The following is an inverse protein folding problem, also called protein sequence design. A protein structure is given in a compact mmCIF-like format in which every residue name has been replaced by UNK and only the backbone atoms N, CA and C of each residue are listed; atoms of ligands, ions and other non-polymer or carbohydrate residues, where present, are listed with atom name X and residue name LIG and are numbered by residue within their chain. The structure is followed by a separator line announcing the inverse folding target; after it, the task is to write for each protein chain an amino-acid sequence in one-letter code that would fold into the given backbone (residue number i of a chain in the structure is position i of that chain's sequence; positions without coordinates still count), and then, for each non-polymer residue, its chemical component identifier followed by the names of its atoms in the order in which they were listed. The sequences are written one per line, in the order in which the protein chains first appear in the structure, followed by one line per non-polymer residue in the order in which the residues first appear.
data_IF_185324230776
#
_entry.id   IF_185324230776
#
_cell.length_a   1.000
_cell.length_b   1.000
_cell.length_c   1.000
_cell.angle_alpha   90.00
_cell.angle_beta   90.00
_cell.angle_gamma   90.00
#
_symmetry.space_group_name_H-M   'P 1'
#
loop_
_entity.id
_entity.type
_entity.pdbx_description
1 polymer ?
#
# COMPACT_ATOMS: atom_id res chain seq x y z
N UNK A 1 -14.41 29.42 -26.62
CA UNK A 1 -13.83 27.73 -26.75
C UNK A 1 -14.00 27.38 -25.12
N UNK A 2 -15.01 26.79 -24.29
CA UNK A 2 -14.95 26.09 -23.40
C UNK A 2 -13.96 24.71 -23.64
N UNK A 3 -13.13 24.92 -23.16
CA UNK A 3 -12.14 23.42 -23.00
C UNK A 3 -12.76 22.59 -22.49
N UNK A 4 -13.23 21.15 -22.52
CA UNK A 4 -14.01 20.69 -22.14
C UNK A 4 -12.97 19.78 -21.13
N UNK A 5 -13.06 20.31 -19.41
CA UNK A 5 -12.02 19.98 -18.76
C UNK A 5 -12.64 18.41 -18.81
N UNK A 6 -11.43 17.45 -19.25
CA UNK A 6 -11.07 16.15 -19.43
C UNK A 6 -10.96 15.55 -18.07
N UNK A 7 -11.40 14.50 -17.54
CA UNK A 7 -10.92 13.67 -16.17
C UNK A 7 -10.00 13.03 -16.64
N UNK A 8 -8.21 13.06 -16.12
CA UNK A 8 -7.30 12.66 -16.45
C UNK A 8 -7.51 12.04 -14.96
N UNK A 9 -6.88 10.55 -14.81
CA UNK A 9 -6.79 9.61 -14.43
C UNK A 9 -5.50 8.50 -13.98
N UNK A 10 -4.36 8.65 -13.37
CA UNK A 10 -3.54 7.99 -13.58
C UNK A 10 -3.61 6.52 -11.98
N UNK A 11 -3.65 5.17 -12.25
CA UNK A 11 -3.20 4.42 -11.31
C UNK A 11 -2.26 3.51 -10.89
N UNK A 12 -1.20 3.56 -10.43
CA UNK A 12 -0.41 3.04 -9.65
C UNK A 12 -0.07 1.87 -8.88
N UNK A 13 -1.50 1.56 -8.34
CA UNK A 13 -2.35 0.88 -7.24
C UNK A 13 -2.20 -0.46 -8.16
N UNK A 14 -1.86 -1.93 -8.22
CA UNK A 14 -2.46 -3.32 -9.40
C UNK A 14 -1.19 -2.58 -10.42
N UNK A 15 -1.00 -1.82 -10.49
CA UNK A 15 0.00 -1.47 -12.11
C UNK A 15 -0.18 -0.34 -12.83
N UNK A 16 0.51 0.15 -13.76
CA UNK A 16 0.62 1.19 -14.57
C UNK A 16 -0.96 1.18 -15.40
N UNK A 17 -1.69 2.27 -15.08
CA UNK A 17 -2.96 2.76 -16.33
C UNK A 17 -2.95 4.00 -15.95
N UNK A 18 -2.69 4.71 -17.33
CA UNK A 18 -3.78 6.07 -17.66
C UNK A 18 -4.91 5.92 -18.55
N UNK A 19 -6.03 7.00 -18.12
CA UNK A 19 -7.33 7.07 -18.52
C UNK A 19 -7.45 8.58 -18.74
N UNK A 20 -8.12 8.78 -19.90
CA UNK A 20 -9.15 10.04 -19.76
C UNK A 20 -10.29 10.18 -20.22
N UNK A 21 -11.19 10.65 -19.38
CA UNK A 21 -12.69 10.22 -19.19
C UNK A 21 -13.03 8.83 -19.21
N UNK A 22 -12.52 7.94 -18.70
CA UNK A 22 -12.31 6.50 -18.58
C UNK A 22 -11.81 6.01 -19.85
N UNK A 23 -11.29 6.14 -20.60
CA UNK A 23 -10.26 5.88 -21.91
C UNK A 23 -8.71 5.37 -21.54
N UNK A 24 -8.52 4.48 -21.55
CA UNK A 24 -7.20 4.22 -21.81
C UNK A 24 -6.54 4.27 -22.81
N UNK A 25 -4.92 5.51 -22.07
CA UNK A 25 -4.67 5.67 -23.05
C UNK A 25 -3.04 4.90 -23.05
N UNK A 26 -2.47 4.22 -23.90
CA UNK A 26 -1.62 4.02 -24.34
C UNK A 26 0.01 4.57 -24.68
N UNK A 27 0.94 4.52 -23.56
CA UNK A 27 1.83 5.32 -23.96
C UNK A 27 3.38 4.43 -23.77
N UNK A 28 4.42 4.68 -24.37
CA UNK A 28 5.86 3.79 -24.72
C UNK A 28 6.04 3.66 -23.17
N UNK A 29 6.82 2.26 -23.02
CA UNK A 29 7.60 2.33 -21.59
C UNK A 29 8.57 3.28 -20.82
N UNK A 30 9.27 4.25 -21.72
CA UNK A 30 10.12 5.17 -21.13
C UNK A 30 8.82 6.48 -20.54
N UNK A 31 8.11 6.56 -21.20
CA UNK A 31 7.01 7.66 -21.21
C UNK A 31 5.93 7.35 -19.75
N UNK A 32 5.52 6.24 -19.78
CA UNK A 32 4.98 5.27 -18.83
C UNK A 32 6.42 5.79 -16.88
N UNK A 33 7.22 5.26 -17.17
CA UNK A 33 8.38 5.38 -15.89
C UNK A 33 8.40 6.57 -15.85
N UNK A 34 8.69 7.64 -17.01
CA UNK A 34 8.58 9.06 -16.29
C UNK A 34 7.30 9.82 -15.97
N UNK A 35 6.17 9.68 -16.23
CA UNK A 35 4.97 9.74 -15.83
C UNK A 35 4.85 9.08 -14.34
N UNK A 36 5.21 8.48 -13.88
CA UNK A 36 4.77 7.30 -12.75
C UNK A 36 5.85 7.75 -12.25
N UNK A 37 6.99 7.98 -12.16
CA UNK A 37 8.23 8.54 -11.05
C UNK A 37 7.49 9.87 -10.81
N UNK A 38 6.90 11.18 -11.52
CA UNK A 38 6.88 12.46 -11.40
C UNK A 38 5.60 12.68 -11.00
N UNK A 39 4.49 11.57 -10.75
CA UNK A 39 3.51 11.15 -10.10
C UNK A 39 3.66 10.74 -8.58
N UNK A 40 5.38 10.20 -8.42
CA UNK A 40 5.79 10.24 -6.93
C UNK A 40 6.19 10.70 -6.18
N UNK A 41 6.57 12.15 -6.76
CA UNK A 41 7.27 13.37 -6.52
C UNK A 41 6.40 13.94 -5.79
N UNK A 42 6.65 14.59 -4.32
CA UNK A 42 6.14 15.37 -3.93
C UNK A 42 6.56 16.78 -4.13
N UNK A 43 7.80 17.16 -5.06
CA UNK A 43 7.95 18.45 -5.60
C UNK A 43 8.88 18.19 -7.55
N UNK A 44 8.33 18.98 -7.92
CA UNK A 44 9.24 19.63 -8.93
C UNK A 44 10.61 19.07 -9.28
N UNK A 45 11.26 18.16 -10.28
CA UNK A 45 12.49 17.67 -10.65
C UNK A 45 13.14 18.56 -11.55
N UNK A 46 14.56 18.24 -11.42
CA UNK A 46 15.07 18.84 -12.68
C UNK A 46 15.25 17.63 -13.46
N UNK A 47 15.33 18.23 -14.97
CA UNK A 47 15.32 17.28 -15.95
C UNK A 47 16.65 16.32 -15.89
N UNK A 48 17.51 16.91 -15.55
CA UNK A 48 18.65 15.93 -15.02
C UNK A 48 18.62 15.08 -14.17
N UNK A 49 18.20 15.58 -12.71
CA UNK A 49 17.81 14.54 -12.19
C UNK A 49 16.96 13.44 -12.67
N UNK A 50 15.99 13.41 -13.41
CA UNK A 50 14.56 12.78 -13.69
C UNK A 50 15.62 11.98 -14.69
N UNK A 51 16.28 11.94 -16.01
CA UNK A 51 16.89 11.49 -17.05
C UNK A 51 17.97 10.63 -16.34
N UNK A 52 19.19 11.35 -14.96
CA UNK A 52 19.60 10.10 -14.64
C UNK A 52 19.11 9.28 -13.64
N UNK A 53 18.05 9.22 -13.18
CA UNK A 53 17.44 8.48 -12.08
C UNK A 53 16.28 7.56 -13.25
N UNK A 54 15.59 8.00 -14.11
CA UNK A 54 14.97 6.41 -15.32
C UNK A 54 16.21 6.19 -16.00
N UNK A 55 17.16 6.65 -16.52
CA UNK A 55 17.89 5.71 -17.77
C UNK A 55 19.33 5.85 -16.86
N UNK A 56 19.81 5.55 -15.80
CA UNK A 56 21.16 5.27 -15.02
C UNK A 56 22.39 4.21 -15.59
N UNK A 57 22.09 3.73 -16.33
CA UNK A 57 22.92 2.97 -17.91
C UNK A 57 23.23 3.60 -18.87
N UNK A 58 22.80 4.88 -18.77
CA UNK A 58 23.17 5.11 -20.14
C UNK A 58 23.75 6.72 -19.51
N UNK A 59 24.54 7.01 -20.82
CA UNK A 59 25.48 8.53 -20.73
C UNK A 59 24.41 9.67 -20.46
N UNK A 60 24.89 10.51 -20.04
CA UNK A 60 23.86 11.97 -19.51
C UNK A 60 23.51 12.40 -21.01
N UNK A 61 24.09 12.45 -21.90
CA UNK A 61 23.77 12.61 -23.34
C UNK A 61 22.73 11.83 -23.62
N UNK A 62 22.76 10.29 -23.66
CA UNK A 62 21.64 9.63 -24.16
C UNK A 62 20.55 9.53 -23.29
N UNK A 63 20.82 9.46 -21.56
CA UNK A 63 19.52 9.93 -20.87
C UNK A 63 18.61 10.86 -21.06
N UNK A 64 19.44 12.89 -21.43
CA UNK A 64 18.67 13.29 -21.92
C UNK A 64 17.57 13.13 -22.99
N UNK A 65 18.16 12.72 -24.18
CA UNK A 65 17.85 12.51 -25.02
C UNK A 65 16.51 11.33 -24.96
N UNK A 66 16.78 10.34 -24.10
CA UNK A 66 15.81 9.24 -23.67
C UNK A 66 14.68 9.87 -22.96
N UNK A 67 14.60 11.41 -22.05
CA UNK A 67 14.15 12.00 -21.18
C UNK A 67 13.07 13.01 -22.41
N UNK A 68 13.72 13.47 -23.26
CA UNK A 68 13.24 14.45 -24.04
C UNK A 68 12.27 13.24 -25.36
N UNK A 69 12.73 12.09 -25.63
CA UNK A 69 11.33 11.11 -26.35
C UNK A 69 10.58 10.73 -25.65
N UNK A 70 10.56 10.86 -24.27
CA UNK A 70 9.51 10.31 -23.28
C UNK A 70 8.36 11.43 -23.25
N UNK A 71 8.95 12.35 -22.35
CA UNK A 71 8.12 13.95 -22.81
C UNK A 71 7.33 14.18 -24.52
N UNK A 72 8.24 14.10 -25.03
CA UNK A 72 7.47 14.18 -26.50
C UNK A 72 6.65 13.16 -26.77
N UNK A 73 6.31 11.98 -26.56
CA UNK A 73 5.42 11.07 -26.91
C UNK A 73 3.99 11.11 -25.63
N UNK A 74 4.49 11.66 -24.52
CA UNK A 74 3.51 12.01 -23.65
C UNK A 74 2.66 13.39 -23.92
N UNK A 75 3.34 13.79 -24.49
CA UNK A 75 2.31 15.10 -25.18
C UNK A 75 1.84 14.73 -26.50
N UNK A 76 1.95 13.96 -27.30
CA UNK A 76 1.39 13.58 -27.97
C UNK A 76 0.12 12.65 -27.76
N UNK A 77 -0.32 12.26 -26.54
CA UNK A 77 -1.72 12.24 -26.22
C UNK A 77 -2.51 13.16 -26.37
N UNK A 78 -1.99 14.18 -26.57
CA UNK A 78 -2.92 15.15 -26.58
C UNK A 78 -3.75 16.02 -25.28
N UNK A 79 -2.96 15.32 -24.26
CA UNK A 79 -3.78 15.88 -22.73
C UNK A 79 -2.40 16.15 -21.95
N UNK A 80 -2.39 17.14 -21.19
CA UNK A 80 -1.57 18.03 -20.21
C UNK A 80 -1.52 16.97 -18.70
N UNK A 81 -0.47 15.88 -19.45
CA UNK A 81 -0.33 15.10 -18.48
C UNK A 81 1.04 15.37 -17.50
N UNK A 82 2.28 16.16 -18.21
CA UNK A 82 3.13 17.07 -17.36
C UNK A 82 3.30 18.23 -17.35
N UNK A 83 3.60 19.04 -15.90
CA UNK A 83 4.17 20.09 -16.24
C UNK A 83 5.51 20.40 -16.35
N UNK A 84 5.93 20.67 -17.59
CA UNK A 84 7.00 20.53 -18.13
C UNK A 84 7.57 22.41 -18.28
N UNK A 85 8.58 22.42 -17.44
CA UNK A 85 9.48 23.97 -17.67
C UNK A 85 10.56 24.14 -18.19
N UNK A 86 11.59 24.43 -18.82
CA UNK A 86 12.87 24.79 -19.16
C UNK A 86 13.77 24.30 -18.33
N UNK A 87 13.88 23.64 -16.76
CA UNK A 87 14.35 23.29 -15.94
C UNK A 87 14.02 21.94 -15.17
N UNK A 88 12.46 22.18 -15.07
CA UNK A 88 11.80 21.31 -14.09
C UNK A 88 10.88 20.31 -14.55
N UNK A 89 10.27 19.38 -14.15
CA UNK A 89 9.11 18.77 -14.91
C UNK A 89 8.63 17.95 -12.90
N UNK A 90 7.28 18.13 -13.13
CA UNK A 90 6.39 17.70 -12.10
C UNK A 90 4.92 17.24 -13.42
N UNK A 91 4.56 16.20 -12.43
CA UNK A 91 3.10 15.68 -12.76
C UNK A 91 1.96 16.86 -12.57
N UNK A 92 1.26 16.72 -13.94
CA UNK A 92 0.14 17.61 -13.69
C UNK A 92 -0.92 17.64 -12.56
N UNK A 93 -1.36 18.77 -11.66
CA UNK A 93 -1.78 18.99 -10.39
C UNK A 93 -3.40 18.08 -10.92
N UNK A 94 -3.91 18.55 -12.06
CA UNK A 94 -5.23 18.26 -12.20
C UNK A 94 -5.50 16.80 -12.43
N UNK A 95 -4.55 16.07 -12.28
CA UNK A 95 -4.30 14.64 -12.72
C UNK A 95 -4.65 14.07 -11.18
N UNK A 96 -5.80 12.88 -10.86
CA UNK A 96 -6.18 12.47 -10.42
C UNK A 96 -4.92 11.09 -10.06
N UNK A 97 -4.51 11.20 -8.55
CA UNK A 97 -3.25 9.79 -8.78
C UNK A 97 -3.98 9.02 -7.85
N UNK A 98 -4.45 7.53 -7.78
CA UNK A 98 -4.82 6.60 -6.53
C UNK A 98 -3.93 6.51 -5.47
N UNK A 99 -2.49 7.08 -5.45
CA UNK A 99 -1.53 6.23 -4.44
C UNK A 99 -1.59 7.72 -3.43
N UNK A 100 -2.10 9.25 -4.24
CA UNK A 100 -1.64 10.77 -3.63
C UNK A 100 -3.12 10.43 -2.53
N UNK A 101 -4.14 9.67 -2.79
CA UNK A 101 -5.27 9.55 -2.12
C UNK A 101 -5.44 8.22 -1.15
N UNK A 102 -4.86 7.18 -1.33
CA UNK A 102 -4.45 5.68 -0.77
C UNK A 102 -3.15 6.57 0.73
N UNK A 103 -1.97 7.25 0.67
CA UNK A 103 -1.24 7.93 1.25
C UNK A 103 -2.18 9.15 2.23
N UNK A 104 -2.90 9.86 1.39
CA UNK A 104 -3.37 11.27 2.64
C UNK A 104 -4.64 9.77 2.88
N UNK A 105 -4.84 9.56 2.99
CA UNK A 105 -6.31 8.14 3.55
C UNK A 105 -5.30 7.23 4.55
N UNK A 106 -4.14 7.16 4.53
CA UNK A 106 -3.08 5.87 5.51
C UNK A 106 -2.51 6.93 6.45
N UNK A 107 -2.43 8.35 6.24
CA UNK A 107 -1.91 9.79 7.05
C UNK A 107 -3.40 10.07 7.73
N UNK A 108 -4.52 9.62 7.88
CA UNK A 108 -5.58 10.22 8.27
C UNK A 108 -5.71 9.14 9.24
N UNK A 109 -5.95 7.62 9.18
CA UNK A 109 -5.60 6.47 10.37
C UNK A 109 -4.98 6.34 11.38
N UNK A 110 -3.68 7.42 10.22
CA UNK A 110 -2.73 7.23 11.78
C UNK A 110 -2.68 8.41 12.45
N UNK A 111 -3.34 9.42 12.16
CA UNK A 111 -3.67 10.83 13.14
C UNK A 111 -4.67 10.41 14.34
N UNK A 112 -4.01 9.51 15.38
CA UNK A 112 -4.86 9.76 16.92
C UNK A 112 -5.84 10.70 17.29
N UNK A 113 -5.33 11.72 16.63
CA UNK A 113 -5.94 13.14 17.14
C UNK A 113 -7.13 13.82 16.82
N UNK A 114 -7.51 13.52 15.51
CA UNK A 114 -8.83 13.52 14.75
C UNK A 114 -9.33 12.48 14.41
N UNK A 115 -10.57 12.74 14.43
CA UNK A 115 -11.81 11.71 13.76
C UNK A 115 -11.46 11.36 12.49
N UNK A 116 -11.43 10.13 11.76
CA UNK A 116 -11.26 9.80 10.64
C UNK A 116 -12.29 8.36 9.88
N UNK A 117 -13.58 8.44 10.50
CA UNK A 117 -14.52 7.20 10.87
C UNK A 117 -15.05 7.69 9.24
N UNK A 118 -14.86 8.69 8.16
CA UNK A 118 -15.51 8.92 6.97
C UNK A 118 -14.09 7.89 6.07
N UNK A 119 -12.80 8.20 6.34
CA UNK A 119 -12.34 6.99 6.06
C UNK A 119 -12.17 5.73 6.07
N UNK A 120 -13.05 5.59 6.87
CA UNK A 120 -13.21 3.96 7.48
C UNK A 120 -14.12 3.24 6.42
N UNK A 121 -14.10 2.70 5.37
CA UNK A 121 -14.60 2.49 3.99
C UNK A 121 -13.98 1.26 3.74
N UNK A 122 -14.83 0.34 3.13
CA UNK A 122 -14.37 -0.76 2.31
C UNK A 122 -13.54 0.13 1.47
N UNK A 123 -13.24 0.95 0.27
CA UNK A 123 -12.53 1.46 -0.12
C UNK A 123 -11.31 2.01 -0.40
N UNK A 124 -11.06 2.49 0.94
CA UNK A 124 -9.81 2.90 1.59
C UNK A 124 -9.26 1.68 1.70
N UNK A 125 -9.40 0.24 2.37
CA UNK A 125 -9.16 -0.61 2.52
C UNK A 125 -8.88 -1.59 1.22
N UNK A 126 -9.60 -1.37 0.55
CA UNK A 126 -8.92 -1.61 -1.10
C UNK A 126 -7.54 -1.50 -1.59
N UNK A 127 -7.73 0.32 -1.37
CA UNK A 127 -6.46 0.79 -1.97
C UNK A 127 -5.54 0.86 -0.79
N UNK A 128 -5.65 0.71 0.29
CA UNK A 128 -4.19 0.36 1.10
C UNK A 128 -3.70 -1.40 1.51
N UNK A 129 -4.69 -2.30 0.03
CA UNK A 129 -4.42 -3.58 0.53
C UNK A 129 -3.77 -3.58 -1.04
N UNK A 130 -3.36 -2.92 -1.98
CA UNK A 130 -3.03 -2.81 -3.17
C UNK A 130 -1.22 -3.05 -3.57
N UNK A 131 -0.86 -3.63 -4.14
CA UNK A 131 0.71 -3.12 -4.76
C UNK A 131 1.09 -2.23 -5.13
N UNK A 132 2.28 -1.14 -4.91
CA UNK A 132 2.82 -0.08 -6.05
C UNK A 132 3.40 -0.82 -7.12
N UNK A 133 2.86 -0.47 -8.06
CA UNK A 133 3.47 -0.96 -9.04
C UNK A 133 4.02 -2.42 -9.08
N UNK A 134 3.48 -3.34 -9.10
CA UNK A 134 4.23 -4.62 -8.33
C UNK A 134 4.62 -5.73 -9.45
N UNK A 135 4.88 -5.12 -10.76
CA UNK A 135 5.70 -5.78 -12.25
C UNK A 135 6.79 -5.20 -12.33
N UNK A 136 7.20 -3.53 -11.69
CA UNK A 136 8.58 -2.96 -11.52
C UNK A 136 9.44 -3.14 -10.91
N UNK A 137 10.65 -3.39 -11.64
CA UNK A 137 11.73 -3.79 -10.61
C UNK A 137 12.88 -2.78 -11.02
N UNK A 138 12.42 -1.52 -11.68
CA UNK A 138 13.65 -0.40 -10.88
C UNK A 138 13.65 0.48 -10.16
N UNK A 139 15.03 0.34 -9.81
CA UNK A 139 15.61 0.32 -8.17
C UNK A 139 14.46 1.93 -7.83
N UNK A 140 14.42 2.67 -8.46
CA UNK A 140 13.78 4.03 -7.99
C UNK A 140 12.52 3.46 -7.24
N UNK A 141 11.72 2.79 -8.09
CA UNK A 141 10.11 1.67 -7.78
C UNK A 141 10.36 1.38 -6.19
N UNK A 142 11.11 0.48 -6.45
CA UNK A 142 11.53 -0.63 -5.31
C UNK A 142 12.06 0.21 -3.69
N UNK A 143 12.27 1.96 -3.82
CA UNK A 143 12.25 2.46 -2.50
C UNK A 143 10.99 3.17 -2.78
N UNK A 144 10.33 3.58 -3.51
CA UNK A 144 8.76 4.01 -3.31
C UNK A 144 7.98 2.61 -2.78
N UNK A 145 8.21 1.80 -3.76
CA UNK A 145 7.15 0.60 -3.18
C UNK A 145 7.54 -0.18 -1.96
N UNK A 146 8.38 0.20 -0.87
CA UNK A 146 9.10 -0.27 0.57
C UNK A 146 8.74 0.88 1.33
N UNK A 147 8.62 1.91 0.86
CA UNK A 147 7.98 3.14 1.59
C UNK A 147 6.76 3.27 1.65
N UNK A 148 5.45 3.22 0.39
CA UNK A 148 4.19 2.68 0.83
C UNK A 148 3.48 1.34 1.48
N UNK A 149 4.60 0.23 1.20
CA UNK A 149 4.58 -0.99 1.92
C UNK A 149 4.26 -0.84 3.34
N UNK A 150 5.68 0.29 3.86
CA UNK A 150 5.81 0.40 5.39
C UNK A 150 4.15 1.28 6.10
N UNK A 151 4.22 2.30 5.16
CA UNK A 151 2.55 2.90 5.60
C UNK A 151 1.50 2.62 5.33
N UNK A 152 1.51 1.58 4.27
CA UNK A 152 -0.05 1.01 4.03
C UNK A 152 0.02 -0.15 5.44
N UNK A 153 1.08 -0.99 5.65
CA UNK A 153 0.98 -1.67 6.59
C UNK A 153 0.44 -0.64 8.15
N UNK A 154 0.80 0.07 8.74
CA UNK A 154 0.50 0.68 9.81
C UNK A 154 -0.77 1.13 9.62
N UNK A 155 -0.86 1.96 8.60
CA UNK A 155 -2.52 2.19 8.22
C UNK A 155 -3.62 1.07 8.46
N UNK A 156 -3.31 0.08 7.57
CA UNK A 156 -4.32 -1.50 8.26
C UNK A 156 -4.66 -1.67 9.77
N UNK A 157 -2.96 -1.57 9.91
CA UNK A 157 -3.44 -1.90 11.28
C UNK A 157 -4.05 -0.86 12.21
N UNK A 158 -3.94 0.31 12.03
CA UNK A 158 -4.26 1.26 12.62
C UNK A 158 -6.31 1.40 12.76
N UNK A 159 -6.33 1.36 11.44
CA UNK A 159 -8.10 0.72 10.67
C UNK A 159 -8.69 -0.36 11.31
N UNK A 160 -7.85 -1.56 11.30
CA UNK A 160 -8.27 -2.69 12.07
C UNK A 160 -8.56 -2.38 13.69
N UNK A 161 -7.64 -1.60 14.49
CA UNK A 161 -7.77 -1.16 15.89
C UNK A 161 -8.72 -0.24 15.78
N UNK A 162 -9.05 0.71 15.05
CA UNK A 162 -9.80 2.04 15.01
C UNK A 162 -11.57 1.32 15.22
N UNK A 163 -12.07 0.47 13.65
CA UNK A 163 -13.01 -0.20 13.83
C UNK A 163 -13.50 -1.51 14.68
N UNK A 164 -12.51 -2.10 15.42
CA UNK A 164 -12.89 -2.54 16.57
C UNK A 164 -13.18 -1.87 17.35
N UNK A 165 -12.88 -0.62 17.86
CA UNK A 165 -13.40 0.42 19.05
C UNK A 165 -14.51 0.89 18.57
N UNK A 166 -14.75 1.19 17.48
CA UNK A 166 -16.33 1.74 16.91
C UNK A 166 -17.17 0.44 16.86
N UNK A 167 -17.07 -1.27 17.34
CA UNK A 167 -17.53 -2.32 17.34
C UNK A 167 -18.00 -2.61 15.78
N UNK A 168 -17.22 -2.50 14.73
CA UNK A 168 -17.42 -2.38 13.00
C UNK A 168 -16.93 -3.86 13.18
N UNK A 169 -16.86 -5.03 14.08
CA UNK A 169 -15.85 -5.73 14.13
C UNK A 169 -15.91 -6.81 13.02
N UNK A 170 -16.88 -7.05 11.80
CA UNK A 170 -16.47 -7.55 10.68
C UNK A 170 -15.58 -6.91 9.47
N UNK A 171 -15.63 -5.61 9.51
CA UNK A 171 -14.43 -4.61 8.76
C UNK A 171 -13.55 -4.30 9.22
N UNK A 172 -13.58 -4.60 11.02
CA UNK A 172 -12.16 -4.47 11.33
C UNK A 172 -11.14 -6.00 11.21
N UNK A 173 -11.73 -7.28 11.33
CA UNK A 173 -11.27 -8.46 10.50
C UNK A 173 -10.87 -8.22 9.50
N UNK A 174 -12.01 -7.55 8.76
CA UNK A 174 -11.38 -7.74 6.65
C UNK A 174 -9.76 -6.62 6.73
N UNK A 175 -9.93 -5.56 7.59
CA UNK A 175 -8.34 -4.54 7.89
C UNK A 175 -7.28 -5.60 8.44
N UNK A 176 -7.57 -6.39 9.36
CA UNK A 176 -6.53 -7.54 10.10
C UNK A 176 -5.99 -8.36 9.05
N UNK A 177 -6.56 -9.10 8.63
CA UNK A 177 -6.62 -9.96 7.01
C UNK A 177 -6.15 -9.40 6.13
N UNK A 178 -5.80 -8.05 5.41
CA UNK A 178 -5.65 -7.43 4.35
C UNK A 178 -3.99 -7.39 5.42
N UNK A 179 -3.87 -6.52 6.07
CA UNK A 179 -2.43 -6.20 7.02
C UNK A 179 -1.87 -7.57 7.07
N UNK A 180 -2.52 -8.57 7.69
CA UNK A 180 -1.74 -9.90 7.67
C UNK A 180 -1.06 -10.35 6.22
N UNK A 181 -1.75 -10.25 5.54
CA UNK A 181 -1.83 -11.36 3.84
C UNK A 181 -0.72 -10.00 3.51
N UNK A 182 -0.50 -8.67 3.36
CA UNK A 182 0.67 -7.87 2.71
C UNK A 182 1.60 -8.09 3.25
N UNK A 183 1.93 -8.45 5.06
CA UNK A 183 3.33 -8.97 5.15
C UNK A 183 2.82 -10.06 6.18
N UNK A 184 3.11 -11.50 6.31
CA UNK A 184 2.63 -12.85 6.59
C UNK A 184 3.70 -12.72 8.24
N UNK A 185 4.73 -12.13 8.45
CA UNK A 185 6.18 -11.94 9.08
C UNK A 185 5.62 -11.03 10.34
N UNK A 186 4.43 -10.12 9.96
CA UNK A 186 4.90 -9.25 11.19
C UNK A 186 3.91 -9.14 11.82
N UNK A 187 4.22 -9.62 13.77
CA UNK A 187 3.58 -9.79 14.41
C UNK A 187 2.40 -9.26 15.06
N UNK A 188 2.76 -7.67 14.89
CA UNK A 188 1.88 -6.70 14.87
C UNK A 188 0.48 -6.75 14.17
N UNK A 189 0.52 -7.06 13.46
CA UNK A 189 -0.85 -7.42 12.57
C UNK A 189 -1.40 -8.46 12.52
N UNK A 190 -0.81 -9.67 13.16
CA UNK A 190 -1.17 -10.68 13.61
C UNK A 190 -2.15 -10.03 15.04
N UNK A 191 -1.70 -9.28 15.90
CA UNK A 191 -2.22 -8.97 17.21
C UNK A 191 -3.21 -8.09 17.17
N UNK A 192 -3.18 -7.43 15.89
CA UNK A 192 -4.44 -6.20 15.92
C UNK A 192 -5.71 -7.13 15.49
N UNK A 193 -5.41 -8.54 14.52
CA UNK A 193 -6.26 -9.49 13.84
C UNK A 193 -7.10 -10.26 14.98
N UNK A 194 -5.86 -10.75 16.45
CA UNK A 194 -6.61 -12.02 17.30
C UNK A 194 -7.17 -10.68 18.64
N UNK A 195 -7.03 -9.24 18.29
CA UNK A 195 -7.45 -8.12 19.44
C UNK A 195 -9.23 -7.81 18.43
N UNK A 196 -9.28 -7.85 17.52
CA UNK A 196 -10.24 -7.75 16.88
C UNK A 196 -11.17 -9.01 16.54
N UNK A 197 -10.69 -10.16 16.66
CA UNK A 197 -11.44 -11.56 16.76
C UNK A 197 -12.12 -11.57 18.15
N UNK A 198 -11.36 -11.40 18.89
CA UNK A 198 -11.71 -11.15 20.70
C UNK A 198 -12.34 -10.04 20.90
N UNK A 199 -12.32 -9.31 20.56
CA UNK A 199 -13.63 -8.08 20.47
C UNK A 199 -14.85 -8.69 20.12
N UNK A 200 -14.84 -9.16 18.99
CA UNK A 200 -15.98 -9.62 18.16
C UNK A 200 -16.80 -11.22 18.80
N UNK A 201 -15.86 -11.67 20.12
CA UNK A 201 -16.27 -13.00 20.49
C UNK A 201 -16.26 -13.81 19.97
N UNK A 202 -15.30 -13.93 18.78
CA UNK A 202 -14.78 -15.22 17.96
C UNK A 202 -13.78 -15.55 18.85
N UNK A 203 -13.36 -16.09 19.84
CA UNK A 203 -12.24 -17.00 20.41
C UNK A 203 -11.70 -18.23 20.08
N UNK A 204 -11.84 -18.89 19.34
CA UNK A 204 -11.68 -19.79 18.56
C UNK A 204 -10.65 -19.42 16.91
N UNK A 205 -11.21 -18.20 16.41
CA UNK A 205 -10.76 -17.29 15.62
C UNK A 205 -9.39 -17.00 15.75
N UNK A 206 -9.45 -16.03 16.54
CA UNK A 206 -8.14 -15.37 17.24
C UNK A 206 -6.92 -16.42 17.97
N UNK A 207 -7.93 -17.57 18.47
CA UNK A 207 -6.74 -18.95 18.48
C UNK A 207 -5.77 -19.54 17.47
N UNK A 208 -6.52 -19.79 16.48
CA UNK A 208 -6.43 -19.98 15.27
C UNK A 208 -4.89 -19.08 14.33
N UNK A 209 -5.53 -17.81 14.13
CA UNK A 209 -4.48 -16.48 13.95
C UNK A 209 -3.18 -16.45 15.12
N UNK A 210 -3.31 -16.81 16.23
CA UNK A 210 -1.69 -16.89 17.21
C UNK A 210 -1.49 -17.95 16.50
N UNK A 211 -2.10 -19.18 16.26
CA UNK A 211 -1.21 -20.33 15.86
C UNK A 211 -1.00 -20.33 14.59
N UNK A 212 -1.34 -19.56 13.71
CA UNK A 212 -1.05 -19.49 12.20
C UNK A 212 0.57 -18.34 12.20
N UNK A 213 0.21 -17.29 13.30
CA UNK A 213 1.44 -16.54 13.46
C UNK A 213 3.04 -17.23 14.08
N UNK A 214 2.17 -18.01 14.65
CA UNK A 214 3.44 -19.21 15.69
C UNK A 214 3.95 -19.91 14.77
N UNK A 215 3.65 -20.79 13.87
CA UNK A 215 3.55 -21.09 12.84
C UNK A 215 4.77 -20.66 12.05
N UNK A 216 4.45 -19.52 11.87
CA UNK A 216 4.97 -18.62 9.97
C UNK A 216 6.34 -18.08 11.16
N UNK A 217 6.35 -17.63 12.16
CA UNK A 217 7.34 -17.28 12.90
C UNK A 217 8.61 -17.86 13.39
N UNK A 218 8.42 -18.87 13.77
CA UNK A 218 8.73 -20.34 13.79
C UNK A 218 9.77 -20.50 12.69
N UNK A 219 9.12 -21.22 11.87
CA UNK A 219 9.39 -21.55 10.76
C UNK A 219 10.48 -20.60 9.53
N UNK A 220 10.00 -19.65 9.71
CA UNK A 220 10.45 -18.49 9.05
C UNK A 220 11.95 -18.26 9.57
N UNK A 221 11.76 -17.68 10.88
CA UNK A 221 12.53 -16.57 11.80
C UNK A 221 13.37 -17.85 12.82
N UNK A 222 12.46 -18.72 13.04
CA UNK A 222 12.98 -19.22 14.50
C UNK A 222 12.51 -18.98 15.78
N UNK A 223 11.57 -17.48 15.77
CA UNK A 223 11.39 -17.08 16.64
C UNK A 223 10.26 -17.62 17.39
N UNK A 224 9.92 -17.22 18.58
CA UNK A 224 8.37 -17.47 19.15
C UNK A 224 7.77 -16.27 19.02
N UNK A 225 6.10 -15.99 19.24
CA UNK A 225 5.50 -14.87 19.69
C UNK A 225 5.60 -14.25 20.60
N UNK A 226 5.63 -12.61 20.37
CA UNK A 226 6.26 -12.00 21.89
C UNK A 226 5.00 -11.86 22.79
N UNK A 227 5.49 -11.78 24.08
CA UNK A 227 4.44 -11.42 25.22
C UNK A 227 3.50 -10.62 24.95
N UNK A 228 3.51 -9.59 24.43
CA UNK A 228 2.19 -8.82 24.20
C UNK A 228 1.43 -9.66 22.85
N UNK A 229 1.74 -10.45 22.27
CA UNK A 229 1.01 -11.41 21.84
C UNK A 229 0.02 -12.87 22.30
N UNK A 230 1.34 -13.01 23.36
CA UNK A 230 0.68 -14.14 24.38
C UNK A 230 -0.18 -13.80 25.16
N UNK A 231 -0.21 -12.26 25.72
CA UNK A 231 -1.12 -12.50 26.48
C UNK A 231 -2.34 -12.12 26.44
N UNK A 232 -2.83 -11.77 24.93
CA UNK A 232 -4.14 -11.50 24.44
C UNK A 232 -5.09 -12.60 24.64
N UNK A 233 -4.50 -13.91 24.73
CA UNK A 233 -4.98 -15.43 24.70
C UNK A 233 -4.62 -15.58 26.38
N UNK A 234 -5.82 -16.16 27.24
CA UNK A 234 -5.89 -16.69 27.98
C UNK A 234 -5.27 -17.62 28.32
N UNK A 235 -3.68 -18.12 28.93
CA UNK A 235 -2.95 -19.38 29.09
C UNK A 235 -4.07 -20.44 28.66
N UNK A 236 -3.93 -21.18 27.91
CA UNK A 236 -4.92 -22.11 27.69
C UNK A 236 -4.51 -23.61 28.94
N UNK A 237 -5.48 -23.53 29.27
CA UNK A 237 -5.80 -23.83 30.74
C UNK A 237 -5.02 -25.38 30.59
N UNK A 238 -4.08 -25.71 31.25
CA UNK A 238 -3.58 -26.76 31.03
C UNK A 238 -4.72 -27.78 30.88
N UNK A 239 -4.38 -28.47 29.38
CA UNK A 239 -5.52 -30.17 29.45
C UNK A 239 -5.12 -30.61 30.28
N UNK A 240 -6.74 -31.16 31.14
CA UNK A 240 -6.05 -31.62 32.64
C UNK A 240 -5.61 -33.10 31.72
N UNK A 241 -4.85 -34.31 31.93
CA UNK A 241 -3.97 -35.08 31.65
C UNK A 241 -5.25 -35.96 31.29
N UNK A 242 -5.72 -36.53 30.40
CA UNK A 242 -6.80 -37.58 29.88
C UNK A 242 -6.16 -38.69 30.97
N UNK A 243 -7.10 -38.96 31.99
CA UNK A 243 -6.82 -40.01 32.78
C UNK A 243 -7.26 -41.07 32.24
N UNK A 244 -5.85 -42.08 31.93
CA UNK A 244 -5.89 -43.48 31.56
C UNK A 244 -6.99 -44.27 32.67
N UNK A 245 -7.97 -44.49 32.09
CA UNK A 245 -8.55 -45.54 33.30
C UNK A 245 -8.20 -46.69 32.45
N UNK A 246 -7.57 -47.22 33.18
CA UNK A 246 -6.70 -48.77 33.51
C UNK A 246 -7.94 -49.74 33.48
N UNK A 247 -8.63 -50.32 32.77
CA UNK A 247 -9.47 -51.36 32.79
C UNK A 247 -8.57 -52.45 33.34
N UNK A 248 -9.10 -52.72 34.73
CA UNK A 248 -8.86 -54.22 35.28
C UNK A 248 -9.13 -55.73 34.08
#
# INVERSE_FOLDING_TARGET
MTASAHVITLRLLKGFALSVDHNRVCISSGAQRLVAFLALQDIPRTRSYVAGTLWPDATVARANANLRSALWRTARTGHQVIEASAQELAIDKCIAVDIHDAVARAHRLLDTTRPCDDVLTTQTRTDLSADLLPDWENDWVLIEQEQYHQLRLHALEAMCERLTTARRHGEAVAAGLAAVRAEPLRESAHRVLVKAHLAAGNRGAALRQYEQCRVVLRDELGLEPSRSLKDLLPQATERPARTAVAAR
#
